data_IF_291409381676
#
_entry.id   IF_291409381676
#
_cell.length_a   1.000
_cell.length_b   1.000
_cell.length_c   1.000
_cell.angle_alpha   90.00
_cell.angle_beta   90.00
_cell.angle_gamma   90.00
#
_symmetry.space_group_name_H-M   'P 1'
#
loop_
_entity.id
_entity.type
_entity.pdbx_description
1 polymer ?
#
# COMPACT_ATOMS: atom_id res chain seq x y z
N UNK A 1 16.32 -3.47 17.36
CA UNK A 1 16.38 -3.99 18.92
C UNK A 1 15.11 -4.93 18.91
N UNK A 2 16.16 -6.46 18.24
CA UNK A 2 14.59 -7.47 18.20
C UNK A 2 14.55 -8.01 19.36
N UNK A 3 13.27 -7.20 19.87
CA UNK A 3 12.50 -8.00 21.19
C UNK A 3 11.76 -9.31 20.94
N UNK A 4 12.42 -10.50 22.04
CA UNK A 4 11.84 -11.64 21.77
C UNK A 4 10.07 -11.15 22.37
N UNK A 5 8.70 -10.86 21.60
CA UNK A 5 7.52 -10.95 22.31
C UNK A 5 6.85 -12.26 21.83
N UNK A 6 5.61 -12.02 22.78
CA UNK A 6 5.35 -13.21 22.91
C UNK A 6 3.71 -12.36 22.94
N UNK A 7 2.69 -13.10 22.06
CA UNK A 7 1.75 -12.48 21.74
C UNK A 7 0.96 -13.28 20.65
N UNK A 8 -0.54 -13.19 20.89
CA UNK A 8 -1.63 -14.10 20.09
C UNK A 8 -1.52 -14.00 18.73
N UNK A 9 -1.53 -15.08 17.72
CA UNK A 9 -2.12 -14.75 16.51
C UNK A 9 -3.39 -14.04 16.40
N UNK A 10 -3.67 -13.01 15.43
CA UNK A 10 -4.64 -12.79 15.08
C UNK A 10 -5.10 -13.05 13.65
N UNK A 11 -4.27 -13.31 12.81
CA UNK A 11 -4.47 -13.14 11.68
C UNK A 11 -3.00 -13.35 10.96
N UNK A 12 -2.98 -13.81 9.24
CA UNK A 12 -2.22 -13.44 8.10
C UNK A 12 -2.93 -12.70 7.19
N UNK A 13 -2.16 -12.15 6.25
CA UNK A 13 -2.62 -11.76 5.43
C UNK A 13 -2.00 -12.01 4.23
N UNK A 14 -2.80 -11.63 2.70
CA UNK A 14 -1.80 -12.55 1.41
C UNK A 14 -1.02 -11.97 1.00
N UNK A 15 -0.03 -11.52 1.69
CA UNK A 15 1.19 -11.03 1.56
C UNK A 15 2.51 -11.78 2.66
N UNK A 16 1.36 -12.58 3.30
CA UNK A 16 2.26 -13.61 4.42
C UNK A 16 2.60 -12.50 5.48
N UNK A 17 2.20 -11.45 5.39
CA UNK A 17 2.33 -10.79 7.32
C UNK A 17 1.80 -11.63 8.35
N UNK A 18 2.14 -11.51 8.86
CA UNK A 18 1.71 -12.35 10.61
C UNK A 18 1.31 -11.07 11.64
N UNK A 19 -0.15 -10.96 12.13
CA UNK A 19 -0.36 -9.86 13.01
C UNK A 19 -0.38 -10.60 14.32
N UNK A 20 -0.25 -10.16 15.58
CA UNK A 20 -0.24 -10.42 16.79
C UNK A 20 -0.61 -9.46 17.44
N UNK A 21 -1.20 -9.53 18.90
CA UNK A 21 -1.95 -9.02 20.21
C UNK A 21 -1.57 -9.26 21.50
N UNK A 22 -1.06 -8.55 22.06
CA UNK A 22 -0.79 -9.16 23.18
C UNK A 22 -1.23 -7.68 24.15
N UNK A 23 -2.60 -7.85 25.22
CA UNK A 23 -3.46 -6.86 25.73
C UNK A 23 -2.30 -6.76 27.23
N UNK A 24 -1.58 -7.37 27.79
CA UNK A 24 -0.55 -7.22 28.74
C UNK A 24 0.49 -6.00 28.66
N UNK A 25 0.87 -5.95 27.47
CA UNK A 25 1.80 -4.57 26.94
C UNK A 25 0.95 -3.43 26.61
N UNK A 26 1.43 -2.05 27.15
CA UNK A 26 1.02 -1.05 27.09
C UNK A 26 0.67 -1.06 25.88
N UNK A 27 -0.40 -0.08 25.69
CA UNK A 27 -0.80 0.63 24.27
C UNK A 27 -0.08 1.54 23.91
N UNK A 28 0.85 2.04 22.75
CA UNK A 28 0.29 1.02 21.11
C UNK A 28 1.59 0.35 20.87
N UNK A 29 1.91 -0.65 21.82
CA UNK A 29 3.11 -2.15 22.00
C UNK A 29 2.56 -3.53 22.07
N UNK A 30 0.97 -3.44 21.76
CA UNK A 30 -0.16 -4.05 22.25
C UNK A 30 -0.28 -5.14 20.90
N UNK A 31 0.03 -4.18 19.81
CA UNK A 31 -0.01 -4.98 18.53
C UNK A 31 1.36 -4.58 17.53
N UNK A 32 1.34 -5.82 17.02
CA UNK A 32 2.46 -5.42 15.89
C UNK A 32 2.47 -6.67 14.75
N UNK A 33 3.38 -6.64 13.62
CA UNK A 33 3.12 -7.07 12.57
C UNK A 33 5.13 -7.64 12.33
N UNK A 34 4.88 -9.02 11.87
CA UNK A 34 6.06 -9.91 11.89
C UNK A 34 5.74 -9.74 10.01
N UNK A 35 6.60 -9.27 9.28
CA UNK A 35 6.57 -8.97 8.03
C UNK A 35 7.39 -10.73 7.58
N UNK A 36 6.94 -11.29 6.44
CA UNK A 36 7.90 -12.95 5.83
C UNK A 36 8.91 -12.02 5.32
N UNK A 37 10.14 -13.73 5.97
CA UNK A 37 11.38 -13.30 5.87
C UNK A 37 11.49 -13.21 3.92
N UNK A 38 12.41 -12.03 3.60
CA UNK A 38 13.17 -11.35 2.54
C UNK A 38 11.70 -11.79 1.33
N UNK A 39 11.48 -10.77 0.94
CA UNK A 39 10.63 -10.66 -0.10
C UNK A 39 11.45 -9.26 -0.85
N UNK A 40 12.42 -9.51 -1.84
CA UNK A 40 13.34 -8.58 -2.75
C UNK A 40 14.36 -7.30 -2.11
N UNK A 41 13.31 -6.64 -1.21
CA UNK A 41 14.02 -5.42 0.23
C UNK A 41 13.60 -6.02 1.26
N UNK A 42 14.32 -5.42 2.15
CA UNK A 42 14.04 -5.19 3.67
C UNK A 42 12.27 -4.73 4.14
N UNK A 43 12.02 -5.25 5.06
CA UNK A 43 10.89 -5.08 5.66
C UNK A 43 10.23 -3.67 5.52
N UNK A 44 9.37 -3.25 4.87
CA UNK A 44 8.71 -2.36 4.75
C UNK A 44 7.35 -1.92 5.38
N UNK A 45 6.96 -0.58 5.79
CA UNK A 45 6.09 -0.41 6.77
C UNK A 45 4.37 -0.35 5.79
N UNK A 46 4.67 0.16 4.61
CA UNK A 46 4.14 -0.36 3.35
C UNK A 46 3.49 -1.29 2.51
N UNK A 47 4.22 -2.50 3.20
CA UNK A 47 3.63 -3.83 3.25
C UNK A 47 2.43 -4.07 3.49
N UNK A 48 2.17 -3.41 4.65
CA UNK A 48 0.55 -3.37 5.61
C UNK A 48 -0.76 -3.13 4.41
N UNK A 49 -1.33 -4.06 4.02
CA UNK A 49 -3.01 -4.00 3.32
C UNK A 49 -3.67 -3.11 4.17
N UNK A 50 -4.24 -2.34 3.39
CA UNK A 50 -5.56 -1.10 3.86
C UNK A 50 -6.16 -1.48 5.37
N UNK A 51 -6.84 -3.03 5.14
CA UNK A 51 -7.56 -3.52 5.98
C UNK A 51 -6.69 -3.92 6.98
N UNK A 52 -5.52 -4.17 7.09
CA UNK A 52 -5.03 -5.02 8.66
C UNK A 52 -4.47 -2.91 8.85
N UNK A 53 -3.98 -2.34 8.15
CA UNK A 53 -3.32 -0.91 8.42
C UNK A 53 -4.34 -0.28 9.41
N UNK A 54 -5.62 -0.16 9.25
CA UNK A 54 -6.53 0.42 10.84
C UNK A 54 -6.35 -0.23 11.95
N UNK A 55 -6.24 -2.17 11.26
CA UNK A 55 -6.39 -2.83 13.14
C UNK A 55 -5.12 -2.12 14.32
N UNK A 56 -3.69 -2.26 13.19
CA UNK A 56 -2.39 -2.34 13.23
C UNK A 56 -2.14 -0.66 14.14
N UNK A 57 -2.79 0.12 13.72
CA UNK A 57 -3.22 1.88 13.86
C UNK A 57 -3.84 1.99 15.58
N UNK A 58 -4.76 0.99 15.42
CA UNK A 58 -5.97 1.23 16.42
C UNK A 58 -6.97 2.35 16.69
N UNK A 59 -7.05 2.30 14.57
CA UNK A 59 -8.49 3.00 14.68
C UNK A 59 -9.46 2.16 14.28
N UNK A 60 -9.61 0.57 14.17
CA UNK A 60 -10.46 -0.06 14.62
C UNK A 60 -10.20 -1.05 15.62
N UNK A 61 -10.93 -2.04 16.36
CA UNK A 61 -10.61 -2.50 17.74
C UNK A 61 -10.50 -4.11 16.90
N UNK A 62 -11.75 -3.85 15.60
CA UNK A 62 -11.86 -5.61 14.96
C UNK A 62 -11.26 -5.84 14.13
N UNK A 63 -10.23 -6.74 14.08
CA UNK A 63 -9.79 -7.09 13.03
C UNK A 63 -10.35 -7.72 11.77
N UNK A 64 -9.72 -7.09 10.95
CA UNK A 64 -10.07 -7.57 9.20
C UNK A 64 -10.78 -9.29 9.40
N UNK A 65 -10.11 -10.12 10.25
CA UNK A 65 -10.21 -11.41 9.98
C UNK A 65 -12.11 -12.30 10.63
N UNK A 66 -12.15 -10.54 11.13
CA UNK A 66 -13.68 -10.81 12.33
C UNK A 66 -14.91 -9.95 11.53
N UNK A 67 -14.45 -9.04 10.98
CA UNK A 67 -15.11 -8.06 10.26
C UNK A 67 -14.45 -7.26 8.99
N UNK A 68 -14.80 -8.09 8.02
CA UNK A 68 -13.92 -7.84 6.58
C UNK A 68 -14.31 -6.34 6.25
N UNK A 69 -13.27 -5.73 5.50
CA UNK A 69 -13.83 -4.10 5.20
C UNK A 69 -14.91 -4.69 3.89
N UNK A 70 -15.64 -3.40 3.11
CA UNK A 70 -16.73 -3.50 2.15
C UNK A 70 -15.61 -3.46 0.87
N UNK A 71 -15.37 -4.59 -0.10
CA UNK A 71 -14.82 -4.40 -1.38
C UNK A 71 -15.33 -3.89 -2.30
N UNK A 72 -14.76 -2.36 -2.71
CA UNK A 72 -15.85 -1.87 -3.75
C UNK A 72 -15.12 -2.46 -5.36
N UNK A 73 -16.19 -2.70 -6.66
CA UNK A 73 -15.78 -3.11 -7.52
C UNK A 73 -14.40 -2.28 -8.29
N UNK A 74 -13.85 -1.08 -7.90
CA UNK A 74 -13.17 -0.34 -8.07
C UNK A 74 -11.69 -0.14 -6.96
N UNK A 75 -11.81 -0.82 -6.38
CA UNK A 75 -10.70 -1.21 -5.00
C UNK A 75 -10.12 -2.28 -6.06
N UNK A 76 -8.69 -1.33 -5.99
CA UNK A 76 -7.47 -1.99 -6.54
C UNK A 76 -6.55 -2.98 -5.39
N UNK A 77 -5.87 -3.84 -5.93
CA UNK A 77 -5.19 -4.79 -4.92
C UNK A 77 -3.80 -3.93 -4.59
N UNK A 78 -4.29 -4.31 -3.20
CA UNK A 78 -2.84 -3.37 -2.52
C UNK A 78 -1.33 -3.93 -3.08
N UNK A 79 -0.96 -2.23 -2.89
CA UNK A 79 0.74 -2.57 -3.58
C UNK A 79 1.40 -1.64 -2.95
N UNK A 80 3.05 -2.17 -2.29
CA UNK A 80 4.07 -1.58 -1.47
C UNK A 80 4.46 0.03 -2.43
N UNK A 81 4.68 0.60 -1.41
CA UNK A 81 5.40 1.75 -2.05
C UNK A 81 6.95 1.47 -2.80
N UNK A 82 6.69 2.00 -4.37
CA UNK A 82 7.55 1.67 -5.35
C UNK A 82 8.33 2.95 -5.36
N UNK A 83 8.84 4.05 -4.50
CA UNK A 83 8.86 5.25 -4.98
C UNK A 83 10.49 5.03 -5.30
N UNK A 84 11.68 3.97 -4.98
CA UNK A 84 12.50 3.92 -4.86
C UNK A 84 12.74 2.99 -6.58
N UNK A 85 12.01 2.50 -7.00
CA UNK A 85 11.76 1.95 -8.63
C UNK A 85 12.36 2.57 -9.02
N UNK A 86 12.99 2.76 -10.64
CA UNK A 86 12.78 3.77 -11.48
C UNK A 86 11.98 3.53 -12.43
N UNK A 87 11.38 2.62 -12.24
CA UNK A 87 10.33 1.98 -13.91
C UNK A 87 9.08 1.76 -13.15
N UNK A 88 8.67 2.27 -11.80
CA UNK A 88 7.39 1.43 -11.19
C UNK A 88 7.07 3.08 -9.76
N UNK A 89 8.03 3.96 -10.18
CA UNK A 89 8.21 4.91 -9.32
C UNK A 89 7.12 6.46 -10.11
N UNK A 90 6.11 6.90 -9.55
CA UNK A 90 5.05 7.77 -10.31
C UNK A 90 5.83 9.05 -10.72
N UNK A 91 5.67 9.22 -11.93
CA UNK A 91 6.33 10.16 -12.54
C UNK A 91 4.74 11.55 -12.97
N UNK A 92 5.07 12.72 -12.44
CA UNK A 92 4.05 13.72 -12.69
C UNK A 92 4.10 13.67 -14.43
N UNK A 93 3.25 13.56 -15.25
CA UNK A 93 2.91 14.41 -16.27
C UNK A 93 1.47 15.37 -16.63
N UNK A 94 1.82 16.41 -17.48
CA UNK A 94 0.59 17.41 -17.97
C UNK A 94 -0.39 16.06 -18.92
N UNK A 95 -1.93 16.24 -17.61
CA UNK A 95 -3.09 15.12 -18.26
C UNK A 95 -3.70 16.54 -19.38
N UNK A 96 -3.30 17.56 -19.38
CA UNK A 96 -4.06 18.76 -20.76
C UNK A 96 -3.11 18.05 -21.78
N UNK A 97 -4.24 18.36 -23.23
CA UNK A 97 -3.46 18.78 -24.48
C UNK A 97 -3.22 19.49 -24.85
N UNK A 98 -2.50 20.07 -25.57
CA UNK A 98 -1.90 21.24 -26.13
C UNK A 98 -2.91 22.19 -26.52
N UNK A 99 -3.18 23.12 -25.94
CA UNK A 99 -4.56 24.28 -26.48
C UNK A 99 -4.01 25.19 -27.46
N UNK A 100 -2.53 25.32 -27.95
CA UNK A 100 -2.77 26.47 -28.71
C UNK A 100 -1.33 25.34 -30.04
N UNK A 101 -2.33 25.14 -31.77
CA UNK A 101 -1.41 24.26 -32.22
C UNK A 101 -0.30 25.49 -33.19
N UNK A 102 0.54 24.91 -32.97
CA UNK A 102 1.42 26.45 -34.05
C UNK A 102 1.77 25.86 -35.04
N UNK A 103 1.64 26.42 -36.56
CA UNK A 103 1.35 26.59 -37.08
C UNK A 103 2.80 25.75 -38.26
N UNK A 104 2.55 24.86 -38.40
CA UNK A 104 3.93 23.57 -39.22
C UNK A 104 4.19 24.10 -40.62
N UNK A 105 5.22 25.20 -40.93
CA UNK A 105 5.99 25.41 -41.90
C UNK A 105 6.21 23.71 -43.28
N UNK A 106 6.04 24.33 -44.49
CA UNK A 106 5.54 23.28 -45.52
C UNK A 106 4.47 22.30 -45.55
N UNK A 107 3.65 22.52 -45.32
CA UNK A 107 2.25 21.96 -45.67
C UNK A 107 1.66 22.59 -47.08
N UNK A 108 1.58 21.36 -47.65
CA UNK A 108 0.87 21.72 -48.93
C UNK A 108 -0.58 22.33 -48.65
N UNK A 109 -1.14 23.29 -49.42
CA UNK A 109 -2.56 23.56 -49.48
C UNK A 109 -3.28 22.32 -50.09
N UNK A 110 -3.97 21.87 -48.63
CA UNK A 110 -5.18 20.82 -49.27
C UNK A 110 -5.72 20.97 -50.13
N UNK A 111 -5.45 20.44 -51.80
CA UNK A 111 -6.18 20.60 -52.54
C UNK A 111 -7.79 19.99 -52.51
N UNK A 112 -8.61 21.32 -52.91
CA UNK A 112 -10.18 20.57 -52.66
C UNK A 112 -10.95 20.17 -53.91
#
# INVERSE_FOLDING_TARGET
>A
MDVTRVGRHVGTDNFGNRYYENNEYFVPRNRWVEFPDKVWLDYDATQVPPEWHSWLHHITDDAPTVKPPPTQKWVLEHRENTSIIPDQKYIPYSTTRTKVQGWQPGQKPQDN
#
